data_IF_090875043394
#
_entry.id   IF_090875043394
#
_cell.length_a   1.000
_cell.length_b   1.000
_cell.length_c   1.000
_cell.angle_alpha   90.00
_cell.angle_beta   90.00
_cell.angle_gamma   90.00
#
_symmetry.space_group_name_H-M   'P 1'
#
loop_
_entity.id
_entity.type
_entity.pdbx_description
1 polymer ?
#
# COMPACT_ATOMS: atom_id res chain seq x y z
N UNK A 1 79.83 28.16 -5.79
CA UNK A 1 79.22 28.45 -4.37
C UNK A 1 78.30 29.75 -4.40
N UNK A 2 76.93 29.61 -3.73
CA UNK A 2 76.35 30.66 -3.68
C UNK A 2 75.63 31.44 -4.79
N UNK A 3 74.10 31.74 -4.93
CA UNK A 3 72.94 31.32 -4.32
C UNK A 3 71.78 32.11 -4.76
N UNK A 4 71.04 31.11 -5.49
CA UNK A 4 69.80 31.80 -6.04
C UNK A 4 68.57 31.91 -5.17
N UNK A 5 68.22 33.24 -5.21
CA UNK A 5 66.72 33.89 -3.79
C UNK A 5 65.58 34.27 -4.87
N UNK A 6 64.94 32.94 -5.91
CA UNK A 6 63.99 33.70 -6.26
C UNK A 6 62.90 33.60 -4.92
N UNK A 7 62.19 34.21 -4.93
CA UNK A 7 60.94 34.32 -3.78
C UNK A 7 59.84 33.95 -4.33
N UNK A 8 59.32 32.48 -4.17
CA UNK A 8 58.02 32.89 -4.35
C UNK A 8 57.19 33.28 -3.67
N UNK A 9 55.91 33.90 -3.94
CA UNK A 9 54.91 34.35 -3.10
C UNK A 9 53.18 33.47 -4.36
N UNK A 10 53.14 32.31 -3.60
CA UNK A 10 52.02 31.32 -3.68
C UNK A 10 50.74 31.46 -3.15
N UNK A 11 49.68 31.99 -3.58
CA UNK A 11 48.38 31.39 -3.65
C UNK A 11 47.76 31.00 -1.69
N UNK A 12 46.57 31.98 -1.52
CA UNK A 12 45.69 30.74 -0.64
C UNK A 12 44.28 32.16 -1.29
N UNK A 13 43.80 30.60 -2.13
CA UNK A 13 42.34 30.87 -2.36
C UNK A 13 41.48 30.00 -1.44
N UNK A 14 40.92 30.45 -0.69
CA UNK A 14 39.90 29.86 0.36
C UNK A 14 39.10 28.92 -0.03
N UNK A 15 39.00 27.79 0.39
CA UNK A 15 38.15 26.77 -0.44
C UNK A 15 37.04 26.39 0.74
N UNK A 16 35.70 27.00 -0.13
CA UNK A 16 34.42 26.75 0.60
C UNK A 16 34.44 25.18 0.97
N UNK A 17 34.19 24.28 2.01
CA UNK A 17 34.09 23.02 2.01
C UNK A 17 32.76 23.04 2.13
N UNK A 18 31.93 22.40 1.23
CA UNK A 18 29.88 22.01 1.25
C UNK A 18 30.13 21.09 2.01
N UNK A 19 29.46 21.60 3.58
CA UNK A 19 28.74 20.73 4.11
C UNK A 19 27.76 19.43 3.94
N UNK A 20 28.27 18.93 3.06
CA UNK A 20 27.31 17.39 2.78
C UNK A 20 26.68 17.31 3.77
N UNK A 21 25.38 17.65 3.78
CA UNK A 21 23.89 17.02 4.82
C UNK A 21 23.44 16.14 4.36
N UNK A 22 24.13 15.16 5.21
CA UNK A 22 23.91 13.33 4.79
C UNK A 22 22.48 13.40 5.20
N UNK A 23 21.40 13.41 4.39
CA UNK A 23 20.25 12.74 3.99
C UNK A 23 19.86 11.59 5.06
N UNK A 24 19.17 11.46 6.13
CA UNK A 24 19.40 10.55 6.61
C UNK A 24 18.28 9.69 5.65
N UNK A 25 18.42 9.10 4.44
CA UNK A 25 17.87 7.98 3.69
C UNK A 25 17.61 6.86 4.88
N UNK A 26 16.12 6.82 5.27
CA UNK A 26 15.49 6.05 6.05
C UNK A 26 15.87 4.61 5.12
N UNK A 27 16.21 3.60 5.39
CA UNK A 27 16.69 2.83 5.12
C UNK A 27 15.13 1.64 5.17
N UNK A 28 14.00 1.99 4.22
CA UNK A 28 12.76 1.45 4.29
C UNK A 28 13.54 -0.12 4.28
N UNK A 29 13.55 -0.24 5.72
CA UNK A 29 13.45 -2.01 5.71
C UNK A 29 12.70 -2.98 4.46
N UNK A 30 13.33 -3.63 4.08
CA UNK A 30 13.30 -3.97 2.82
C UNK A 30 12.55 -5.43 3.81
N UNK A 31 11.15 -5.41 4.24
CA UNK A 31 9.87 -6.49 4.84
C UNK A 31 9.75 -7.00 3.77
N UNK A 32 9.80 -8.60 3.97
CA UNK A 32 9.29 -10.06 2.89
C UNK A 32 7.83 -9.25 3.01
N UNK A 33 7.91 -8.97 1.06
CA UNK A 33 6.24 -8.64 0.46
C UNK A 33 5.09 -9.55 1.40
N UNK A 34 4.56 -9.39 2.40
CA UNK A 34 3.21 -9.84 2.54
C UNK A 34 1.86 -9.81 1.71
N UNK A 35 1.54 -10.74 1.19
CA UNK A 35 0.43 -11.28 0.50
C UNK A 35 -0.55 -11.76 1.38
N UNK A 36 -1.68 -11.38 1.12
CA UNK A 36 -2.94 -11.35 2.15
C UNK A 36 -4.36 -12.04 0.95
N UNK A 37 -4.81 -12.62 2.02
CA UNK A 37 -6.15 -13.30 1.12
C UNK A 37 -7.30 -12.50 1.68
N UNK A 38 -8.55 -12.75 1.47
CA UNK A 38 -9.61 -11.99 2.07
C UNK A 38 -11.16 -12.58 2.04
N UNK A 39 -12.08 -12.89 2.89
CA UNK A 39 -13.45 -13.06 2.63
C UNK A 39 -14.14 -12.50 3.48
N UNK A 40 -15.36 -11.74 3.45
CA UNK A 40 -16.00 -10.50 3.90
C UNK A 40 -17.23 -11.23 4.27
N UNK A 41 -17.69 -10.93 5.82
CA UNK A 41 -19.19 -11.60 5.99
C UNK A 41 -20.06 -10.51 5.42
N UNK A 42 -21.36 -10.87 5.95
CA UNK A 42 -22.49 -10.36 5.49
C UNK A 42 -22.33 -8.43 5.72
N UNK A 43 -22.59 -7.70 4.46
CA UNK A 43 -22.32 -5.97 4.47
C UNK A 43 -23.86 -5.33 5.04
N UNK A 44 -23.40 -4.34 5.96
CA UNK A 44 -24.43 -3.62 6.37
C UNK A 44 -24.36 -2.18 6.38
N UNK A 45 -25.09 -1.49 5.35
CA UNK A 45 -26.32 -1.96 4.70
C UNK A 45 -25.90 -2.94 3.52
N UNK A 46 -26.88 -3.88 3.19
CA UNK A 46 -26.24 -4.60 1.71
C UNK A 46 -26.12 -3.46 0.43
N UNK A 47 -24.61 -4.21 -0.44
CA UNK A 47 -24.34 -3.74 -1.32
C UNK A 47 -25.47 -3.08 -2.01
N UNK A 48 -24.67 -1.52 -2.26
CA UNK A 48 -26.12 -1.02 -3.66
C UNK A 48 -25.33 -0.55 -4.61
N UNK A 49 -24.83 -1.36 -5.68
CA UNK A 49 -24.95 -0.73 -7.17
C UNK A 49 -24.71 0.08 -7.86
N UNK A 50 -26.40 0.57 -7.16
CA UNK A 50 -26.57 2.06 -7.52
C UNK A 50 -26.02 3.29 -7.00
N UNK A 51 -25.86 2.87 -5.82
CA UNK A 51 -25.03 3.57 -4.81
C UNK A 51 -23.38 3.50 -5.02
N UNK A 52 -23.10 2.32 -5.52
CA UNK A 52 -21.56 2.65 -6.32
C UNK A 52 -21.37 3.62 -7.15
N UNK A 53 -22.25 4.02 -8.27
CA UNK A 53 -22.14 4.65 -9.52
C UNK A 53 -22.40 3.67 -10.52
N UNK A 54 -22.86 2.47 -10.47
CA UNK A 54 -23.05 1.69 -11.78
C UNK A 54 -24.43 1.13 -11.86
N UNK A 55 -25.10 1.19 -13.05
CA UNK A 55 -26.32 1.26 -13.70
C UNK A 55 -26.79 -0.65 -13.81
N UNK A 56 -25.54 -1.24 -13.44
CA UNK A 56 -26.16 -3.22 -13.65
C UNK A 56 -25.07 -3.64 -12.48
N UNK A 57 -25.28 -4.55 -11.90
CA UNK A 57 -24.98 -5.36 -11.35
C UNK A 57 -23.71 -6.21 -11.86
N UNK A 58 -22.56 -5.85 -11.59
CA UNK A 58 -21.31 -6.76 -12.81
C UNK A 58 -21.46 -8.17 -11.99
N UNK A 59 -21.24 -9.08 -12.92
CA UNK A 59 -20.79 -10.78 -12.63
C UNK A 59 -19.56 -10.95 -12.45
N UNK A 60 -19.40 -10.95 -10.67
CA UNK A 60 -18.27 -11.34 -10.54
C UNK A 60 -17.63 -12.77 -10.96
N UNK A 61 -17.87 -13.38 -12.11
CA UNK A 61 -17.33 -14.54 -12.53
C UNK A 61 -16.74 -14.61 -13.62
N UNK A 62 -17.18 -13.04 -14.47
CA UNK A 62 -16.08 -12.16 -15.87
C UNK A 62 -14.69 -11.89 -15.46
N UNK A 63 -14.79 -11.30 -14.19
CA UNK A 63 -13.69 -10.02 -13.83
C UNK A 63 -12.28 -11.10 -13.16
N UNK A 64 -11.04 -10.95 -13.85
CA UNK A 64 -10.08 -11.28 -13.61
C UNK A 64 -9.64 -11.01 -12.60
N UNK A 65 -9.86 -12.17 -11.08
CA UNK A 65 -9.05 -12.07 -10.09
C UNK A 65 -6.91 -12.16 -10.36
N UNK A 66 -6.80 -11.71 -9.24
CA UNK A 66 -5.30 -12.44 -8.91
C UNK A 66 -5.48 -13.59 -8.91
N UNK A 67 -3.79 -14.31 -8.79
CA UNK A 67 -3.42 -15.42 -9.27
C UNK A 67 -4.22 -15.69 -7.70
N UNK A 68 -4.41 -17.79 -7.73
CA UNK A 68 -5.50 -18.10 -6.49
C UNK A 68 -6.62 -17.93 -6.53
N UNK A 69 -7.17 -16.73 -7.25
CA UNK A 69 -8.95 -16.16 -7.14
C UNK A 69 -8.87 -15.05 -6.10
N UNK A 70 -7.89 -14.41 -5.92
CA UNK A 70 -7.92 -13.29 -5.37
C UNK A 70 -8.68 -11.95 -5.83
N UNK A 71 -8.69 -11.18 -5.30
CA UNK A 71 -9.22 -9.47 -5.25
C UNK A 71 -7.58 -8.67 -5.17
N UNK A 72 -7.51 -7.69 -6.24
CA UNK A 72 -6.69 -6.68 -6.27
C UNK A 72 -6.24 -6.14 -5.32
N UNK A 73 -5.32 -5.80 -4.43
CA UNK A 73 -4.94 -4.66 -3.73
C UNK A 73 -4.28 -3.77 -3.86
N UNK A 74 -4.57 -2.47 -3.50
CA UNK A 74 -3.81 -1.42 -4.23
C UNK A 74 -2.29 -1.43 -3.14
N UNK A 75 -1.07 -1.05 -3.82
CA UNK A 75 -0.24 -0.85 -2.54
C UNK A 75 -0.41 0.90 -2.39
N UNK A 76 -0.71 1.23 -3.12
CA UNK A 76 -1.13 3.16 -3.02
C UNK A 76 -1.75 3.55 -1.87
N UNK A 77 -1.40 3.92 -0.83
CA UNK A 77 -1.84 4.76 -0.31
C UNK A 77 -3.16 4.01 0.92
N UNK A 78 -2.23 3.95 2.18
CA UNK A 78 -2.40 3.96 3.64
C UNK A 78 -1.26 4.92 4.18
N UNK A 79 -1.18 5.68 4.87
CA UNK A 79 0.50 5.91 5.43
C UNK A 79 -0.51 5.13 7.00
N UNK A 80 -1.17 4.39 7.41
CA UNK A 80 -1.42 3.50 8.29
C UNK A 80 -0.60 2.22 8.19
N UNK A 81 -0.66 1.84 9.30
CA UNK A 81 0.11 0.26 9.38
C UNK A 81 -0.99 -0.84 9.16
N UNK A 82 -2.37 -0.38 9.32
CA UNK A 82 -3.60 -1.51 9.84
C UNK A 82 -4.72 -1.52 8.83
N UNK A 83 -4.58 -0.60 8.03
CA UNK A 83 -6.07 0.12 7.11
C UNK A 83 -5.45 -1.11 5.35
N UNK A 84 -5.86 -1.57 4.61
CA UNK A 84 -5.59 -1.94 3.67
C UNK A 84 -7.14 -1.41 2.75
N UNK A 85 -6.41 -0.49 0.74
CA UNK A 85 -7.51 -0.53 0.33
C UNK A 85 -7.47 -1.48 -0.79
N UNK A 86 -8.73 -2.17 -1.23
CA UNK A 86 -8.96 -2.91 -2.25
C UNK A 86 -9.56 -3.01 -3.38
N UNK A 87 -9.47 -2.64 -4.16
CA UNK A 87 -9.80 -2.30 -5.77
C UNK A 87 -10.65 -3.96 -6.21
N UNK A 88 -11.75 -4.26 -5.70
CA UNK A 88 -11.97 -5.73 -5.90
C UNK A 88 -12.85 -5.32 -7.32
N UNK A 89 -12.81 -6.78 -8.09
CA UNK A 89 -13.88 -6.40 -9.44
C UNK A 89 -15.12 -6.29 -9.31
N UNK A 90 -15.38 -6.83 -8.43
CA UNK A 90 -17.18 -6.85 -7.95
C UNK A 90 -17.28 -6.27 -7.24
N UNK A 91 -16.82 -4.84 -6.78
CA UNK A 91 -17.00 -3.79 -6.38
C UNK A 91 -15.83 -2.50 -6.97
N UNK A 92 -16.23 -1.69 -7.74
CA UNK A 92 -15.46 -0.95 -8.40
C UNK A 92 -15.01 0.06 -8.20
N UNK A 93 -15.73 0.46 -6.90
CA UNK A 93 -16.34 2.13 -6.27
C UNK A 93 -14.92 1.77 -5.01
N UNK A 94 -14.12 0.59 -4.79
CA UNK A 94 -13.23 0.06 -3.94
C UNK A 94 -13.66 -0.63 -2.33
N UNK A 95 -12.69 -0.97 -1.32
CA UNK A 95 -13.00 -1.69 -0.09
C UNK A 95 -11.94 -1.36 0.52
N UNK A 96 -11.89 -0.69 2.18
CA UNK A 96 -11.00 -0.36 3.05
C UNK A 96 -11.00 -1.08 4.03
N UNK A 97 -10.03 -2.13 4.35
CA UNK A 97 -10.22 -3.21 5.61
C UNK A 97 -9.11 -2.71 6.44
N UNK A 98 -9.65 -2.87 7.54
CA UNK A 98 -8.96 -2.51 9.07
C UNK A 98 -8.76 -3.67 9.86
N UNK A 99 -7.27 -4.11 9.59
CA UNK A 99 -6.92 -5.23 10.75
C UNK A 99 -6.08 -4.84 11.56
N UNK A 100 -5.99 -5.73 12.73
CA UNK A 100 -5.36 -5.68 13.90
C UNK A 100 -3.52 -5.79 13.39
N UNK A 101 -3.35 -6.52 12.41
CA UNK A 101 -1.89 -6.63 12.14
C UNK A 101 -1.92 -7.24 10.21
N UNK A 102 -1.31 -6.37 9.70
CA UNK A 102 -1.34 -6.75 8.20
C UNK A 102 -0.44 -8.00 7.80
N UNK A 103 0.75 -8.90 8.79
CA UNK A 103 1.56 -9.78 8.67
C UNK A 103 1.16 -11.26 9.86
N UNK A 104 -0.16 -11.40 9.55
CA UNK A 104 -0.56 -12.69 10.19
C UNK A 104 0.47 -13.90 9.95
N UNK A 105 1.11 -14.52 11.13
CA UNK A 105 1.84 -15.81 10.93
C UNK A 105 1.65 -16.72 9.46
N UNK A 106 2.00 -17.62 9.01
CA UNK A 106 1.69 -18.49 8.19
C UNK A 106 0.80 -19.45 9.16
N UNK A 107 -0.43 -19.62 8.40
CA UNK A 107 -1.70 -20.47 8.84
C UNK A 107 -2.59 -19.89 10.05
N UNK A 108 -2.18 -18.48 10.18
CA UNK A 108 -3.18 -17.97 11.25
C UNK A 108 -4.18 -17.00 10.26
N UNK A 109 -5.36 -16.71 10.49
CA UNK A 109 -6.60 -16.01 10.20
C UNK A 109 -6.88 -14.89 11.29
N UNK A 110 -6.98 -13.58 10.52
CA UNK A 110 -6.46 -12.53 11.07
C UNK A 110 -8.44 -12.17 11.04
N UNK A 111 -8.86 -11.09 12.16
CA UNK A 111 -10.22 -10.71 11.99
C UNK A 111 -10.16 -9.44 12.48
N UNK A 112 -10.81 -8.31 11.26
CA UNK A 112 -10.73 -7.42 10.82
C UNK A 112 -12.36 -6.58 10.80
N UNK A 113 -12.22 -5.39 10.31
CA UNK A 113 -13.14 -4.64 9.61
C UNK A 113 -13.08 -4.22 8.49
N UNK A 114 -14.09 -4.06 7.25
CA UNK A 114 -14.28 -3.58 5.95
C UNK A 114 -15.10 -2.85 5.64
N UNK A 115 -14.66 -1.36 5.35
CA UNK A 115 -16.31 -0.79 5.07
C UNK A 115 -16.03 -1.11 3.04
N UNK A 116 -17.48 -0.28 1.95
CA UNK A 116 -17.22 -0.41 1.20
C UNK A 116 -17.44 1.11 0.44
N UNK A 117 -16.64 1.41 -0.25
CA UNK A 117 -17.40 2.73 -0.71
C UNK A 117 -18.41 2.87 -1.41
N UNK A 118 -18.92 4.44 -1.86
CA UNK A 118 -20.04 4.23 -2.49
C UNK A 118 -19.91 5.96 -2.99
N UNK A 119 -20.64 6.37 -4.19
CA UNK A 119 -20.18 7.25 -4.84
C UNK A 119 -21.71 8.46 -4.35
N UNK A 120 -21.97 8.28 -2.90
CA UNK A 120 -23.02 9.31 -3.09
C UNK A 120 -22.47 9.59 -1.22
N UNK A 121 -21.93 10.56 -0.56
CA UNK A 121 -21.51 10.72 0.83
C UNK A 121 -22.37 11.33 1.61
N UNK A 122 -23.83 11.12 0.86
CA UNK A 122 -25.24 11.45 2.34
C UNK A 122 -25.55 9.86 2.68
N UNK A 123 -25.04 8.85 2.07
CA UNK A 123 -25.64 7.26 2.49
C UNK A 123 -24.49 6.77 3.34
N UNK A 124 -25.27 6.01 4.14
CA UNK A 124 -23.98 4.96 5.45
C UNK A 124 -23.33 4.13 4.48
N UNK A 125 -22.42 4.13 4.57
CA UNK A 125 -21.30 3.09 3.76
C UNK A 125 -21.28 1.85 4.40
N UNK A 126 -21.48 1.02 3.34
CA UNK A 126 -21.46 -1.13 3.82
C UNK A 126 -20.32 -1.06 4.54
N UNK A 127 -20.60 -2.15 6.10
CA UNK A 127 -20.04 -2.49 6.57
C UNK A 127 -19.96 -3.63 6.83
N UNK A 128 -18.48 -4.90 7.06
CA UNK A 128 -18.92 -5.81 7.33
C UNK A 128 -17.33 -6.41 8.30
N UNK A 129 -17.69 -7.26 8.57
CA UNK A 129 -16.40 -8.29 8.99
C UNK A 129 -15.81 -9.14 8.21
N UNK A 130 -14.32 -8.86 8.42
CA UNK A 130 -12.97 -9.32 6.93
C UNK A 130 -12.48 -10.60 8.04
N UNK A 131 -12.02 -11.48 7.28
CA UNK A 131 -11.07 -12.31 7.64
C UNK A 131 -9.78 -12.18 6.57
N UNK A 132 -8.51 -11.98 6.96
CA UNK A 132 -7.49 -12.22 6.38
C UNK A 132 -6.40 -13.44 6.39
N UNK A 133 -5.81 -14.08 5.55
CA UNK A 133 -5.14 -15.06 6.07
C UNK A 133 -3.85 -14.94 4.87
N UNK A 134 -2.66 -14.96 5.59
CA UNK A 134 -1.24 -14.65 4.50
C UNK A 134 -1.50 -16.01 3.37
N UNK A 135 -1.19 -15.53 2.64
CA UNK A 135 -1.38 -16.32 1.29
C UNK A 135 0.26 -16.33 0.52
N UNK A 136 0.59 -17.07 -0.25
CA UNK A 136 1.87 -17.10 -1.00
C UNK A 136 2.11 -15.75 -1.91
N UNK A 137 2.74 -15.20 -2.15
CA UNK A 137 3.12 -14.34 -3.27
C UNK A 137 3.49 -14.46 -4.36
N UNK A 138 2.44 -14.00 -5.22
CA UNK A 138 3.56 -14.98 -7.03
C UNK A 138 4.11 -14.05 -7.21
N UNK A 139 5.29 -14.95 -7.50
CA UNK A 139 6.56 -13.98 -8.69
C UNK A 139 6.53 -12.99 -9.88
N UNK A 140 5.28 -12.37 -10.04
CA UNK A 140 4.60 -11.24 -11.23
C UNK A 140 4.13 -10.19 -10.74
N UNK A 141 4.28 -9.97 -9.62
CA UNK A 141 4.06 -8.32 -8.81
C UNK A 141 5.54 -7.79 -8.79
N UNK A 142 6.23 -7.55 -9.83
CA UNK A 142 7.55 -6.56 -9.65
C UNK A 142 7.52 -5.53 -11.33
#
# INVERSE_FOLDING_TARGET
MSSIRVRALATAVLLAAPTAARSQQHQQRDEPTVCLGFTFGPWTPALDWRAAGHESPIDPSIHQRADDGRDWATTQAVEDEHTIMLLPSWWPAGVSVTLPNRAPALGDTVVGSAFAFIADGRKKVPTAKVWAWRVPCSSRAR
#
